data_IF_428262962344
#
_entry.id   IF_428262962344
#
_cell.length_a   1.000
_cell.length_b   1.000
_cell.length_c   1.000
_cell.angle_alpha   90.00
_cell.angle_beta   90.00
_cell.angle_gamma   90.00
#
_symmetry.space_group_name_H-M   'P 1'
#
loop_
_entity.id
_entity.type
_entity.pdbx_description
1 polymer ?
#
# COMPACT_ATOMS: atom_id res chain seq x y z
N UNK A 1 -11.23 37.31 22.28
CA UNK A 1 -10.60 36.46 21.12
C UNK A 1 -10.05 35.48 21.63
N UNK A 2 -11.63 33.89 21.27
CA UNK A 2 -10.79 33.28 21.97
C UNK A 2 -10.10 31.81 21.02
N UNK A 3 -8.43 31.57 21.54
CA UNK A 3 -8.01 30.96 20.74
C UNK A 3 -7.87 29.40 21.06
N UNK A 4 -8.74 29.25 19.98
CA UNK A 4 -9.32 27.90 19.65
C UNK A 4 -7.37 27.02 19.44
N UNK A 5 -7.48 26.67 20.46
CA UNK A 5 -5.86 25.81 20.40
C UNK A 5 -6.94 23.98 20.04
N UNK A 6 -6.11 24.40 18.42
CA UNK A 6 -6.84 22.34 17.67
C UNK A 6 -5.83 21.67 19.14
N UNK A 7 -6.66 21.02 19.99
CA UNK A 7 -6.22 19.83 20.89
C UNK A 7 -5.46 19.02 19.53
N UNK A 8 -4.39 18.58 19.28
CA UNK A 8 -3.72 17.25 18.60
C UNK A 8 -4.61 15.59 18.62
N UNK A 9 -5.66 15.65 18.31
CA UNK A 9 -6.51 14.26 18.36
C UNK A 9 -5.11 13.67 17.39
N UNK A 10 -4.67 12.85 18.36
CA UNK A 10 -3.71 11.65 17.93
C UNK A 10 -4.68 11.36 16.66
N UNK A 11 -4.41 10.86 15.49
CA UNK A 11 -5.64 10.06 15.08
C UNK A 11 -5.24 8.41 15.25
N UNK A 12 -5.87 7.54 15.76
CA UNK A 12 -6.23 6.63 15.77
C UNK A 12 -5.81 5.80 14.37
N UNK A 13 -5.18 4.33 14.37
CA UNK A 13 -5.20 4.00 12.92
C UNK A 13 -6.39 3.47 12.94
N UNK A 14 -6.64 3.19 11.53
CA UNK A 14 -8.35 2.78 11.01
C UNK A 14 -8.17 1.36 10.69
N UNK A 15 -6.55 0.61 11.02
CA UNK A 15 -6.62 -0.59 10.12
C UNK A 15 -5.47 -1.34 11.04
N UNK A 16 -5.33 -0.92 12.55
CA UNK A 16 -4.20 -1.15 12.79
C UNK A 16 -3.54 -2.26 13.27
N UNK A 17 -3.98 -3.38 12.50
CA UNK A 17 -4.12 -5.03 12.53
C UNK A 17 -3.65 -5.35 10.32
N UNK A 18 -3.18 -4.06 10.23
CA UNK A 18 -2.47 -3.88 9.21
C UNK A 18 -0.47 -4.37 9.52
N UNK A 19 -0.23 -5.76 9.24
CA UNK A 19 1.49 -5.58 10.02
C UNK A 19 1.87 -6.30 8.39
N UNK A 20 3.37 -5.53 8.43
CA UNK A 20 3.92 -5.51 6.69
C UNK A 20 4.98 -6.89 7.10
N UNK A 21 4.89 -8.30 7.23
CA UNK A 21 5.52 -8.68 7.43
C UNK A 21 6.89 -9.30 6.12
N UNK A 22 8.22 -9.67 6.84
CA UNK A 22 9.07 -9.38 5.86
C UNK A 22 9.85 -8.19 5.58
N UNK A 23 9.27 -6.66 6.17
CA UNK A 23 9.50 -5.56 4.87
C UNK A 23 10.48 -4.82 6.45
N UNK A 24 12.09 -4.75 6.00
CA UNK A 24 12.52 -4.92 7.11
C UNK A 24 12.35 -3.17 8.25
N UNK A 25 11.20 -2.67 8.19
CA UNK A 25 10.63 -1.39 8.68
C UNK A 25 9.53 -1.06 9.22
N UNK A 26 9.41 -2.30 9.72
CA UNK A 26 8.06 -2.29 11.47
C UNK A 26 8.06 -1.33 12.01
N UNK A 27 9.29 -1.57 12.43
CA UNK A 27 9.57 -0.45 13.67
C UNK A 27 9.95 0.97 13.23
N UNK A 28 9.98 1.33 12.45
CA UNK A 28 10.25 2.55 11.90
C UNK A 28 9.35 3.65 10.91
N UNK A 29 8.42 2.69 10.69
CA UNK A 29 6.97 3.39 10.49
C UNK A 29 6.07 4.20 12.03
N UNK A 30 7.05 3.71 13.00
CA UNK A 30 6.45 4.62 14.19
C UNK A 30 7.07 5.84 14.54
N UNK A 31 8.27 6.07 13.83
CA UNK A 31 8.91 7.22 13.77
C UNK A 31 8.12 8.70 13.23
N UNK A 32 7.34 8.09 11.83
CA UNK A 32 6.79 8.92 10.85
C UNK A 32 5.34 9.36 12.05
N UNK A 33 5.26 10.81 12.02
CA UNK A 33 4.75 11.54 13.29
C UNK A 33 3.64 11.90 12.26
N UNK A 34 3.69 11.82 10.85
CA UNK A 34 2.64 12.66 9.80
C UNK A 34 1.45 10.92 9.80
N UNK A 35 0.39 11.59 9.92
CA UNK A 35 -0.69 10.50 9.48
C UNK A 35 -1.79 10.95 8.50
N UNK A 36 -2.03 12.41 8.07
CA UNK A 36 -2.95 12.94 6.89
C UNK A 36 -2.75 12.61 5.56
N UNK A 37 -3.73 11.54 5.02
CA UNK A 37 -3.40 10.95 4.08
C UNK A 37 -2.57 11.82 2.73
N UNK A 38 -3.04 12.96 2.19
CA UNK A 38 -2.53 14.04 1.76
C UNK A 38 -1.39 14.10 1.57
N UNK A 39 -0.70 14.25 2.58
CA UNK A 39 0.95 14.66 3.47
C UNK A 39 1.52 12.93 3.15
N UNK A 40 1.34 11.74 3.56
CA UNK A 40 1.64 11.31 3.29
C UNK A 40 1.88 10.84 1.78
N UNK A 41 0.87 11.23 1.18
CA UNK A 41 0.81 11.30 -0.65
C UNK A 41 2.03 12.09 -0.87
N UNK A 42 2.07 13.16 -0.42
CA UNK A 42 3.01 14.33 -1.13
C UNK A 42 4.35 13.87 -0.74
N UNK A 43 4.80 13.28 0.57
CA UNK A 43 5.83 12.89 0.95
C UNK A 43 6.63 11.32 0.45
N UNK A 44 5.50 10.48 -0.36
CA UNK A 44 5.70 9.18 -1.39
C UNK A 44 6.16 9.80 -2.96
N UNK A 45 5.51 11.27 -3.38
CA UNK A 45 5.78 11.41 -4.57
C UNK A 45 6.84 12.63 -4.13
N UNK A 46 7.46 13.30 -3.11
CA UNK A 46 8.79 13.41 -3.16
C UNK A 46 9.88 12.67 -2.60
N UNK A 47 9.37 11.66 -2.26
CA UNK A 47 10.50 10.70 -2.39
C UNK A 47 10.65 9.94 -3.56
N UNK A 48 9.88 9.78 -4.56
CA UNK A 48 9.79 9.20 -6.17
C UNK A 48 10.70 10.28 -6.76
N UNK A 49 10.50 11.33 -6.61
CA UNK A 49 11.27 12.62 -7.31
C UNK A 49 12.53 12.73 -7.02
N UNK A 50 12.82 12.64 -5.39
CA UNK A 50 14.27 12.28 -5.25
C UNK A 50 15.50 11.31 -5.87
N UNK A 51 14.48 10.28 -5.98
CA UNK A 51 14.86 8.75 -6.30
C UNK A 51 15.04 9.01 -7.64
N UNK A 52 14.85 9.74 -8.85
CA UNK A 52 14.80 9.76 -10.40
C UNK A 52 15.80 11.02 -10.55
N UNK A 53 16.06 11.63 -9.26
CA UNK A 53 17.15 12.51 -9.68
C UNK A 53 18.20 12.01 -9.37
N UNK A 54 18.51 10.95 -8.38
CA UNK A 54 19.57 10.38 -8.07
C UNK A 54 20.54 9.92 -9.14
N UNK A 55 21.69 10.22 -9.37
CA UNK A 55 22.32 9.21 -10.08
C UNK A 55 22.77 8.11 -9.37
N UNK A 56 23.01 8.06 -8.33
CA UNK A 56 23.07 6.99 -7.47
C UNK A 56 22.01 5.88 -7.16
N UNK A 57 22.75 4.52 -7.02
CA UNK A 57 21.92 3.26 -6.60
C UNK A 57 21.47 3.52 -5.05
N UNK A 58 20.93 4.70 -4.73
CA UNK A 58 20.58 4.70 -3.32
C UNK A 58 18.87 4.73 -3.24
N UNK A 59 18.67 3.42 -2.56
CA UNK A 59 17.74 2.98 -2.05
C UNK A 59 16.86 3.53 -1.01
N UNK A 60 17.56 4.54 -0.38
CA UNK A 60 16.90 5.14 0.85
C UNK A 60 15.96 6.14 0.40
N UNK A 61 15.53 7.11 -0.65
CA UNK A 61 13.92 7.53 -0.85
C UNK A 61 13.06 6.02 -0.85
N UNK A 62 13.45 5.34 -1.92
CA UNK A 62 12.32 4.04 -1.97
C UNK A 62 11.89 3.44 -0.91
N UNK A 63 13.13 3.12 0.41
CA UNK A 63 12.66 2.84 1.68
C UNK A 63 11.97 4.00 2.16
N UNK A 64 12.10 5.07 2.31
CA UNK A 64 11.39 6.37 3.10
C UNK A 64 9.47 6.23 2.37
N UNK A 65 9.50 6.29 1.02
CA UNK A 65 8.50 5.85 0.45
C UNK A 65 7.65 4.59 0.94
N UNK A 66 8.50 3.80 1.09
CA UNK A 66 7.41 2.41 1.80
C UNK A 66 7.32 2.53 2.99
N UNK A 67 8.12 3.09 3.99
CA UNK A 67 7.33 3.90 5.01
C UNK A 67 6.53 4.38 5.33
N UNK A 68 6.58 5.59 4.43
CA UNK A 68 4.71 6.34 4.01
C UNK A 68 4.16 5.65 3.81
N UNK A 69 3.77 4.88 2.65
CA UNK A 69 3.05 3.97 2.13
C UNK A 69 2.40 2.79 3.26
N UNK A 70 3.39 2.44 4.19
CA UNK A 70 3.05 1.49 5.51
C UNK A 70 2.08 2.02 6.36
N UNK A 71 2.53 3.55 6.61
CA UNK A 71 1.76 4.23 7.67
C UNK A 71 0.64 4.70 7.26
N UNK A 72 0.36 5.06 5.64
CA UNK A 72 -0.88 5.47 5.36
C UNK A 72 -1.84 4.13 4.87
N UNK A 73 -1.11 3.08 4.76
CA UNK A 73 -2.17 1.62 5.21
C UNK A 73 -2.60 1.54 6.12
N UNK A 74 -2.07 1.66 7.44
CA UNK A 74 -2.56 1.42 8.94
C UNK A 74 -3.41 2.19 9.10
N UNK A 75 -3.11 3.52 8.67
CA UNK A 75 -3.77 4.70 9.18
C UNK A 75 -5.19 4.81 8.08
N UNK A 76 -4.99 4.59 6.75
CA UNK A 76 -6.37 5.08 5.74
C UNK A 76 -6.82 3.87 4.95
N UNK A 77 -6.12 2.41 5.15
CA UNK A 77 -5.50 1.72 4.42
C UNK A 77 -5.46 1.08 2.58
N UNK A 78 -6.59 1.38 1.94
CA UNK A 78 -7.00 1.55 0.34
C UNK A 78 -5.51 2.28 -0.09
N UNK A 79 -5.38 3.54 0.02
CA UNK A 79 -4.76 4.06 -0.45
C UNK A 79 -3.24 3.72 -0.03
N UNK A 80 -2.98 3.40 1.04
CA UNK A 80 -1.95 3.23 1.16
C UNK A 80 -1.30 2.06 0.85
N UNK A 81 -2.02 1.09 0.61
CA UNK A 81 -2.43 -0.40 0.15
C UNK A 81 -1.54 -0.26 -1.55
N UNK A 82 -2.62 0.84 -2.00
CA UNK A 82 -2.22 0.85 -3.38
C UNK A 82 -0.45 1.44 -3.96
N UNK A 83 -0.19 2.43 -3.03
CA UNK A 83 1.34 3.22 -2.92
C UNK A 83 1.92 1.68 -3.03
N UNK A 84 1.57 1.12 -1.79
CA UNK A 84 2.67 -0.39 -1.11
C UNK A 84 3.05 -1.28 -2.59
N UNK A 85 1.92 -1.32 -3.26
CA UNK A 85 2.18 -2.27 -4.51
C UNK A 85 2.81 -1.86 -5.48
N UNK A 86 2.30 -0.39 -5.46
CA UNK A 86 3.37 0.50 -6.50
C UNK A 86 4.60 0.16 -6.66
N UNK A 87 4.91 0.64 -5.27
CA UNK A 87 6.28 0.57 -4.65
C UNK A 87 7.33 -0.44 -5.08
N UNK A 88 6.59 -1.58 -4.63
CA UNK A 88 7.01 -2.85 -4.75
C UNK A 88 7.12 -3.13 -5.96
N UNK A 89 6.43 -3.00 -7.03
CA UNK A 89 6.64 -3.27 -8.55
C UNK A 89 7.52 -2.25 -8.92
N UNK A 90 7.88 -0.57 -8.89
CA UNK A 90 8.97 -0.74 -9.14
C UNK A 90 10.32 -1.20 -8.31
N UNK A 91 10.49 -1.21 -7.42
CA UNK A 91 11.38 -2.02 -6.10
C UNK A 91 11.70 -3.37 -7.37
N UNK A 92 10.69 -3.91 -7.63
CA UNK A 92 11.21 -5.24 -8.82
C UNK A 92 12.11 -4.65 -9.99
N UNK A 93 11.77 -3.73 -10.39
CA UNK A 93 12.51 -3.27 -12.01
C UNK A 93 13.93 -2.83 -11.64
N UNK A 94 13.68 -2.62 -10.26
CA UNK A 94 15.22 -1.73 -10.47
C UNK A 94 16.07 -3.33 -9.86
N UNK A 95 15.67 -3.99 -9.04
CA UNK A 95 16.64 -4.91 -8.62
C UNK A 95 16.65 -6.31 -9.26
N UNK A 96 15.65 -5.86 -10.44
CA UNK A 96 16.07 -6.54 -11.82
C UNK A 96 16.93 -6.32 -12.93
N UNK A 97 16.99 -5.29 -13.14
CA UNK A 97 18.76 -4.38 -13.54
C UNK A 97 19.45 -4.74 -12.76
N UNK A 98 19.71 -5.08 -11.66
CA UNK A 98 20.88 -5.35 -10.70
C UNK A 98 21.21 -7.00 -10.21
N UNK A 99 20.42 -7.47 -11.08
CA UNK A 99 20.48 -9.24 -10.49
C UNK A 99 19.94 -9.43 -8.96
N UNK A 100 19.35 -8.77 -8.14
CA UNK A 100 19.57 -9.06 -7.10
C UNK A 100 17.62 -8.84 -6.50
N UNK A 101 16.60 -9.78 -7.17
CA UNK A 101 15.30 -9.99 -7.25
C UNK A 101 14.84 -10.93 -5.96
N UNK A 102 14.58 -9.93 -4.91
CA UNK A 102 13.72 -10.53 -3.42
C UNK A 102 12.09 -11.13 -4.39
N UNK A 103 11.77 -12.58 -4.27
CA UNK A 103 10.30 -12.66 -4.55
C UNK A 103 9.77 -12.70 -3.68
N UNK A 104 9.87 -13.16 -2.61
CA UNK A 104 8.48 -13.19 -1.09
C UNK A 104 8.29 -11.58 -1.09
N UNK A 105 9.22 -10.11 -1.00
CA UNK A 105 8.48 -9.05 -1.12
C UNK A 105 7.47 -8.84 -2.33
N UNK A 106 7.76 -9.32 -3.92
CA UNK A 106 6.54 -9.61 -4.63
C UNK A 106 5.72 -10.42 -4.21
N UNK A 107 5.73 -11.58 -3.87
CA UNK A 107 4.43 -12.10 -3.04
C UNK A 107 3.76 -11.49 -2.05
N UNK A 108 4.44 -10.93 -1.57
CA UNK A 108 3.78 -10.54 -0.25
C UNK A 108 2.81 -8.85 -0.65
N UNK A 109 3.34 -8.24 -1.93
CA UNK A 109 2.75 -7.43 -2.55
C UNK A 109 1.29 -7.80 -3.02
N UNK A 110 1.39 -8.73 -3.60
CA UNK A 110 0.01 -9.61 -3.82
C UNK A 110 -1.04 -10.06 -2.90
N UNK A 111 -0.63 -10.30 -1.65
CA UNK A 111 -1.05 -10.52 -0.30
C UNK A 111 -2.08 -9.35 0.09
N UNK A 112 -1.17 -7.97 0.26
CA UNK A 112 -1.59 -6.52 0.04
C UNK A 112 -2.73 -6.09 -0.77
N UNK A 113 -2.13 -6.29 -2.35
CA UNK A 113 -2.91 -5.86 -3.28
C UNK A 113 -4.64 -6.87 -3.15
N UNK A 114 -4.74 -7.93 -2.65
CA UNK A 114 -6.25 -8.31 -2.58
C UNK A 114 -6.62 -7.88 -1.17
N UNK A 115 -6.09 -7.71 -0.11
CA UNK A 115 -6.47 -6.87 1.17
C UNK A 115 -7.10 -5.52 0.25
N UNK A 116 -6.05 -4.89 -0.12
CA UNK A 116 -6.83 -3.74 -1.14
C UNK A 116 -8.27 -3.32 -1.51
N UNK A 117 -7.95 -4.47 -2.41
CA UNK A 117 -9.52 -4.88 -2.83
C UNK A 117 -10.59 -5.33 -2.24
N UNK A 118 -10.44 -6.26 -1.30
CA UNK A 118 -11.56 -6.55 -0.38
C UNK A 118 -11.93 -5.35 0.69
N UNK A 119 -10.80 -4.47 1.42
CA UNK A 119 -11.26 -3.07 1.89
C UNK A 119 -11.79 -1.98 0.69
N UNK A 120 -12.01 -2.16 -0.42
CA UNK A 120 -12.32 -1.30 -1.23
C UNK A 120 -14.17 -1.72 -1.38
N UNK A 121 -13.92 -3.01 -1.81
CA UNK A 121 -15.21 -3.89 -1.84
C UNK A 121 -16.25 -3.35 -0.93
N UNK A 122 -15.47 -3.67 0.59
CA UNK A 122 -16.44 -3.42 2.08
C UNK A 122 -16.88 -1.89 2.03
N UNK A 123 -16.05 -0.93 1.57
CA UNK A 123 -16.28 0.51 2.10
C UNK A 123 -16.03 1.28 0.68
N UNK A 124 -16.46 0.82 -0.56
CA UNK A 124 -15.97 1.48 -1.86
C UNK A 124 -16.62 3.13 -1.39
N UNK A 125 -15.67 4.12 -1.10
CA UNK A 125 -15.84 5.16 -0.32
C UNK A 125 -15.91 5.58 -1.97
N UNK A 126 -17.00 6.18 -2.36
CA UNK A 126 -17.23 7.13 -3.72
C UNK A 126 -16.53 8.76 -3.52
N UNK A 127 -16.62 9.39 -2.15
CA UNK A 127 -15.47 10.35 -2.35
C UNK A 127 -14.01 10.21 -1.84
N UNK A 128 -13.12 9.01 -1.55
CA UNK A 128 -12.00 8.90 -1.52
C UNK A 128 -11.22 9.43 -2.70
N UNK A 129 -11.06 10.41 -3.17
CA UNK A 129 -10.24 11.35 -4.26
C UNK A 129 -8.85 11.14 -3.95
N UNK A 130 -8.52 10.35 -3.34
CA UNK A 130 -6.66 10.01 -2.97
C UNK A 130 -6.80 8.70 -3.62
N UNK A 131 -7.74 7.53 -3.43
CA UNK A 131 -8.02 6.49 -3.84
C UNK A 131 -8.56 6.45 -5.77
N UNK A 132 -9.44 7.62 -5.82
CA UNK A 132 -9.52 7.67 -7.66
C UNK A 132 -8.84 8.42 -8.30
N UNK A 133 -7.91 8.96 -7.48
CA UNK A 133 -6.41 9.74 -8.37
C UNK A 133 -5.24 8.31 -9.10
N UNK A 134 -5.10 7.75 -7.42
CA UNK A 134 -4.55 6.32 -7.83
C UNK A 134 -4.96 5.31 -8.27
N UNK A 135 -6.22 5.06 -8.59
CA UNK A 135 -7.13 4.06 -9.95
C UNK A 135 -7.23 4.97 -10.56
N UNK A 136 -6.80 5.68 -12.06
CA UNK A 136 -7.02 6.87 -12.76
C UNK A 136 -7.77 6.32 -13.99
N UNK A 137 -9.01 5.32 -13.70
CA UNK A 137 -9.78 4.71 -14.71
C UNK A 137 -10.64 4.58 -14.75
N UNK A 138 -12.10 5.17 -14.80
CA UNK A 138 -13.68 5.34 -14.42
C UNK A 138 -14.41 4.08 -15.70
N UNK A 139 -13.38 4.05 -16.88
CA UNK A 139 -13.71 4.02 -18.02
C UNK A 139 -13.77 1.57 -17.55
N UNK A 140 -13.26 1.07 -16.80
CA UNK A 140 -13.34 -0.02 -16.31
C UNK A 140 -13.80 0.09 -15.29
N UNK A 141 -14.83 -0.98 -14.95
CA UNK A 141 -15.47 -0.93 -13.58
C UNK A 141 -14.72 -1.65 -12.72
N UNK A 142 -14.45 -1.01 -11.54
CA UNK A 142 -13.47 -1.24 -10.02
C UNK A 142 -12.85 -2.50 -10.25
N UNK A 143 -13.62 -3.50 -10.85
CA UNK A 143 -12.97 -5.18 -10.73
C UNK A 143 -11.62 -4.66 -11.93
N UNK A 144 -11.86 -4.21 -13.03
CA UNK A 144 -11.02 -4.13 -13.81
C UNK A 144 -9.09 -3.61 -13.59
N UNK A 145 -9.20 -2.74 -12.73
CA UNK A 145 -8.38 -1.90 -11.90
C UNK A 145 -7.44 -3.20 -11.41
N UNK A 146 -8.22 -3.76 -10.46
CA UNK A 146 -7.18 -5.08 -9.64
C UNK A 146 -6.90 -5.99 -10.07
N UNK A 147 -7.48 -6.37 -11.26
CA UNK A 147 -7.20 -7.51 -12.32
C UNK A 147 -6.11 -7.25 -12.86
N UNK A 148 -6.10 -6.07 -13.53
CA UNK A 148 -5.04 -5.76 -14.69
C UNK A 148 -3.56 -5.36 -13.79
N UNK A 149 -3.89 -4.82 -12.41
CA UNK A 149 -2.75 -4.63 -11.37
C UNK A 149 -2.18 -5.59 -10.69
N UNK A 150 -3.71 -7.04 -10.33
CA UNK A 150 -2.68 -8.58 -10.20
C UNK A 150 -2.19 -9.24 -11.36
N UNK A 151 -2.52 -8.88 -12.34
CA UNK A 151 -1.67 -9.58 -13.63
C UNK A 151 -0.83 -8.83 -13.59
N UNK A 152 -0.26 -7.84 -13.85
CA UNK A 152 0.84 -7.18 -13.59
C UNK A 152 1.99 -7.38 -12.79
N UNK A 153 1.78 -7.25 -11.72
CA UNK A 153 2.85 -7.95 -10.43
C UNK A 153 3.03 -9.34 -10.68
N UNK A 154 1.98 -10.20 -10.81
CA UNK A 154 2.12 -11.55 -11.00
C UNK A 154 2.70 -11.78 -12.20
N UNK A 155 3.21 -11.37 -13.33
CA UNK A 155 4.23 -11.40 -13.98
C UNK A 155 5.10 -11.07 -13.66
N UNK A 156 5.32 -9.82 -12.92
CA UNK A 156 6.88 -9.56 -12.28
C UNK A 156 7.09 -10.52 -11.29
N UNK A 157 6.53 -11.21 -10.97
CA UNK A 157 7.06 -11.96 -9.81
C UNK A 157 6.85 -13.29 -10.26
N UNK A 158 6.71 -13.71 -11.58
CA UNK A 158 7.36 -15.06 -12.50
C UNK A 158 6.46 -15.76 -12.05
N UNK A 159 4.98 -15.21 -12.23
CA UNK A 159 3.18 -16.09 -11.93
C UNK A 159 2.55 -15.72 -12.97
N UNK A 160 2.45 -16.96 -13.74
CA UNK A 160 1.12 -17.08 -14.32
C UNK A 160 -0.75 -17.19 -14.19
N UNK A 161 -1.15 -16.75 -14.32
CA UNK A 161 -3.03 -16.64 -13.90
C UNK A 161 -3.15 -17.88 -13.88
N UNK A 162 -3.79 -18.47 -13.02
CA UNK A 162 -4.22 -19.63 -12.40
C UNK A 162 -3.13 -21.23 -11.77
N UNK A 163 -1.80 -20.38 -11.70
CA UNK A 163 -1.04 -20.98 -10.94
C UNK A 163 -1.66 -21.00 -9.47
N UNK A 164 -1.24 -22.18 -8.79
CA UNK A 164 -1.69 -22.97 -7.42
C UNK A 164 -0.98 -21.03 -5.83
N UNK A 165 0.32 -20.78 -6.29
CA UNK A 165 1.24 -19.81 -5.63
C UNK A 165 0.12 -18.26 -5.90
N UNK A 166 -0.40 -18.10 -6.93
CA UNK A 166 -1.13 -16.93 -6.80
C UNK A 166 -2.76 -17.44 -6.41
N UNK A 167 -3.52 -18.43 -6.29
CA UNK A 167 -4.26 -18.53 -5.18
C UNK A 167 -4.32 -18.70 -3.83
N UNK A 168 -3.00 -18.80 -3.84
CA UNK A 168 -2.54 -19.21 -2.20
C UNK A 168 -2.56 -17.32 -2.07
N UNK A 169 -1.59 -16.73 -2.73
CA UNK A 169 -1.76 -15.20 -2.09
C UNK A 169 -2.70 -14.61 -2.20
N UNK A 170 -3.95 -14.73 -3.11
CA UNK A 170 -5.49 -14.37 -2.77
C UNK A 170 -5.96 -15.17 -1.41
N UNK A 171 -5.91 -16.40 -1.14
CA UNK A 171 -6.48 -16.92 -0.14
C UNK A 171 -6.03 -16.24 1.74
N UNK A 172 -4.29 -15.72 0.90
CA UNK A 172 -4.01 -15.16 1.96
C UNK A 172 -4.21 -14.03 2.64
N UNK A 173 -5.03 -12.81 1.36
CA UNK A 173 -5.41 -11.70 1.68
C UNK A 173 -6.79 -11.42 2.12
N UNK A 174 -7.48 -12.61 1.73
CA UNK A 174 -9.10 -13.28 2.39
C UNK A 174 -8.60 -12.89 3.78
N UNK A 175 -7.71 -14.11 4.08
CA UNK A 175 -7.17 -14.23 5.63
C UNK A 175 -7.38 -12.99 6.01
N UNK A 176 -6.56 -12.37 5.60
CA UNK A 176 -5.50 -10.96 6.54
C UNK A 176 -6.27 -9.89 6.53
N UNK A 177 -7.57 -9.84 5.48
CA UNK A 177 -8.18 -8.70 5.31
C UNK A 177 -9.72 -9.43 6.84
N UNK A 178 -10.04 -10.97 7.05
CA UNK A 178 -10.63 -11.11 8.31
C UNK A 178 -10.41 -10.72 9.75
N UNK A 179 -8.75 -11.09 9.60
CA UNK A 179 -8.24 -10.39 10.52
C UNK A 179 -7.73 -9.07 11.29
N UNK A 180 -7.70 -7.88 10.10
CA UNK A 180 -7.68 -6.81 9.62
C UNK A 180 -9.31 -5.78 10.17
N UNK A 181 -10.10 -7.00 9.91
CA UNK A 181 -11.31 -6.11 9.71
C UNK A 181 -12.12 -6.50 11.47
N UNK A 182 -11.67 -8.10 12.00
CA UNK A 182 -11.75 -8.00 13.39
C UNK A 182 -10.93 -7.07 14.16
N UNK A 183 -9.95 -6.67 14.36
CA UNK A 183 -8.88 -5.96 14.76
C UNK A 183 -9.25 -4.60 14.92
N UNK A 184 -9.85 -3.76 13.73
CA UNK A 184 -10.35 -2.32 13.13
C UNK A 184 -11.52 -2.30 14.49
N UNK A 185 -11.17 -0.53 15.03
CA UNK A 185 -12.60 -0.08 15.66
C UNK A 185 -13.64 -0.58 14.71
N UNK A 186 -14.58 -0.78 15.23
CA UNK A 186 -16.07 -0.88 14.27
C UNK A 186 -16.20 0.18 13.90
N UNK A 187 -15.96 0.43 12.34
CA UNK A 187 -16.33 1.28 11.54
C UNK A 187 -18.05 1.81 12.26
N UNK A 188 -17.94 2.82 12.49
CA UNK A 188 -19.62 3.19 13.29
C UNK A 188 -20.55 3.50 11.48
N UNK A 189 -21.03 2.50 10.99
CA UNK A 189 -21.92 2.36 10.22
C UNK A 189 -22.64 3.31 10.15
#
# INVERSE_FOLDING_TARGET
MIMFRKKSVVAEPAYPGIEFVSTLYDPLVSTIKETDAEQLNSMIKEKLRQLGESKEVDNTALNEAFLCAQKMAIYHGVPGLIHYTNLTMLSIDRQLAEGEWNQTQGFNALIYLRLAERLHEQNPEPDNRLVQRLMPDERITATGYWDQKREALAWKVGLRPGEARLEDANSAGDGLFQDVISESPKQAI
#
